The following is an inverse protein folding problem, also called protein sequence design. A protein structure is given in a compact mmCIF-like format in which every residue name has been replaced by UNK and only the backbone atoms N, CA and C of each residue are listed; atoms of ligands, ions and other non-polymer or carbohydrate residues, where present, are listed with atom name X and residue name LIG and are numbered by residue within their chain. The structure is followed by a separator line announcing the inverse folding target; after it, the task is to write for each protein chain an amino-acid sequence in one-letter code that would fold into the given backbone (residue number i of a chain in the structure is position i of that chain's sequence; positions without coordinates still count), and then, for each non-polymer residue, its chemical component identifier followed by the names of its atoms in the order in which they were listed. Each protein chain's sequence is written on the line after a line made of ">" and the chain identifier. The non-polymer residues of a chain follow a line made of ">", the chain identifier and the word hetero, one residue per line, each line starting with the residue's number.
data_IF_723120984149
#
_entry.id   IF_723120984149
#
_cell.length_a   1.000
_cell.length_b   1.000
_cell.length_c   1.000
_cell.angle_alpha   90.00
_cell.angle_beta   90.00
_cell.angle_gamma   90.00
#
_symmetry.space_group_name_H-M   'P 1'
#
loop_
_entity.id
_entity.type
_entity.pdbx_description
1 polymer ?
#
# COMPACT_ATOMS: atom_id res chain seq x y z
N UNK A 1 7.90 22.95 6.51
CA UNK A 1 7.14 22.39 7.28
C UNK A 1 5.54 23.07 7.82
N UNK A 2 4.65 22.08 7.88
CA UNK A 2 3.34 23.27 8.08
C UNK A 2 2.91 23.18 9.31
N UNK A 3 2.69 24.54 9.72
CA UNK A 3 2.68 25.46 10.92
C UNK A 3 0.99 24.94 10.95
N UNK A 4 0.50 24.11 11.88
CA UNK A 4 -1.31 24.10 11.98
C UNK A 4 -1.37 24.91 13.73
N UNK A 5 -2.04 26.16 13.92
CA UNK A 5 -2.18 26.87 14.65
C UNK A 5 -2.63 25.79 15.90
N UNK A 6 -2.56 24.27 16.58
CA UNK A 6 -3.14 24.22 17.44
C UNK A 6 -4.41 23.81 17.56
N UNK A 7 -5.03 24.57 16.90
CA UNK A 7 -6.87 24.02 16.79
C UNK A 7 -6.75 22.73 15.47
N UNK A 8 -7.80 21.65 15.49
CA UNK A 8 -7.96 20.87 14.55
C UNK A 8 -9.81 21.73 14.09
N UNK A 9 -9.39 22.75 12.55
CA UNK A 9 -10.95 23.28 12.55
C UNK A 9 -11.12 22.21 11.95
N UNK A 10 -10.57 21.29 11.04
CA UNK A 10 -10.73 19.93 10.51
C UNK A 10 -11.15 19.00 11.44
N UNK A 11 -12.07 17.76 10.81
CA UNK A 11 -11.81 16.31 11.51
C UNK A 11 -11.07 15.87 11.30
N UNK A 12 -9.54 16.03 11.16
CA UNK A 12 -8.57 15.11 10.16
C UNK A 12 -7.58 15.22 11.05
N UNK A 13 -6.27 14.34 11.08
CA UNK A 13 -5.38 14.02 11.42
C UNK A 13 -4.19 13.92 10.45
N UNK A 14 -3.01 14.57 10.37
CA UNK A 14 -1.65 14.39 9.79
C UNK A 14 -1.16 13.06 10.17
N UNK A 15 -0.56 12.14 9.28
CA UNK A 15 -0.01 10.99 9.81
C UNK A 15 1.53 11.00 8.87
N UNK A 16 2.44 10.22 9.58
CA UNK A 16 3.88 10.15 9.34
C UNK A 16 4.02 8.26 9.73
N UNK A 17 4.03 7.60 8.84
CA UNK A 17 4.25 6.33 8.90
C UNK A 17 5.90 5.90 8.33
N UNK A 18 6.80 5.81 9.04
CA UNK A 18 8.08 5.04 8.96
C UNK A 18 8.11 3.70 9.22
N UNK A 19 8.59 2.83 8.18
CA UNK A 19 9.10 1.59 8.35
C UNK A 19 10.52 1.63 7.53
N UNK A 20 11.32 0.99 8.99
CA UNK A 20 13.01 1.14 8.64
C UNK A 20 13.14 0.20 8.67
N UNK A 21 14.21 -0.42 7.69
CA UNK A 21 14.98 -1.68 7.48
C UNK A 21 14.42 -3.00 7.93
N UNK A 22 12.98 -3.08 7.32
CA UNK A 22 12.07 -4.27 7.95
C UNK A 22 12.58 -5.46 6.69
N UNK A 23 11.66 -6.63 7.50
CA UNK A 23 11.91 -7.98 6.27
C UNK A 23 10.80 -8.58 6.49
N UNK A 24 10.37 -9.14 4.94
CA UNK A 24 9.73 -10.00 5.34
C UNK A 24 9.55 -11.37 5.67
N UNK A 25 8.34 -11.34 6.69
CA UNK A 25 8.19 -12.69 7.42
C UNK A 25 8.46 -13.71 5.99
N UNK A 26 8.93 -15.21 6.99
CA UNK A 26 8.86 -16.13 5.84
C UNK A 26 7.77 -17.17 5.63
N UNK A 27 7.53 -17.11 4.24
CA UNK A 27 6.17 -17.05 3.39
C UNK A 27 5.47 -16.23 3.31
N UNK A 28 5.97 -14.49 3.30
CA UNK A 28 4.67 -13.85 3.26
C UNK A 28 5.05 -13.22 2.11
N UNK A 29 3.96 -12.68 1.69
CA UNK A 29 3.97 -11.49 0.24
C UNK A 29 5.01 -11.02 -0.12
N UNK A 30 5.35 -10.34 0.94
CA UNK A 30 6.54 -9.44 0.09
C UNK A 30 8.04 -9.82 0.88
N UNK A 31 8.14 -11.49 1.15
CA UNK A 31 9.41 -11.61 1.08
C UNK A 31 10.25 -11.56 0.40
N UNK A 32 9.84 -12.35 -0.76
CA UNK A 32 10.95 -12.35 -2.00
C UNK A 32 11.04 -10.70 -2.31
N UNK A 33 10.17 -9.85 -2.24
CA UNK A 33 10.64 -8.59 -2.52
C UNK A 33 11.40 -7.57 -1.70
N UNK A 34 11.82 -8.73 -0.82
CA UNK A 34 13.00 -8.20 0.80
C UNK A 34 14.58 -8.71 0.01
N UNK A 35 14.41 -9.33 -1.09
CA UNK A 35 15.80 -9.98 -1.43
C UNK A 35 16.66 -10.41 0.06
N UNK A 36 17.87 -10.10 -0.12
CA UNK A 36 18.77 -9.60 1.06
C UNK A 36 19.17 -8.22 1.19
N UNK A 37 17.89 -7.36 1.67
CA UNK A 37 18.05 -5.94 1.71
C UNK A 37 16.51 -6.07 2.04
N UNK A 38 16.38 -5.09 3.50
CA UNK A 38 16.15 -4.39 3.98
C UNK A 38 15.17 -3.48 3.46
N UNK A 39 13.61 -3.48 3.85
CA UNK A 39 12.32 -2.70 3.06
C UNK A 39 12.35 -1.58 3.75
N UNK A 40 12.38 -0.23 3.36
CA UNK A 40 12.29 1.22 4.21
C UNK A 40 10.48 1.69 3.45
N UNK A 41 10.27 2.34 4.23
CA UNK A 41 9.41 2.37 3.66
C UNK A 41 8.67 4.02 4.47
N UNK A 42 8.34 5.11 4.14
CA UNK A 42 7.93 6.54 4.40
C UNK A 42 7.15 6.98 3.47
N UNK A 43 5.91 6.92 4.57
CA UNK A 43 4.20 7.22 3.57
C UNK A 43 3.80 8.44 4.66
N UNK A 44 3.23 9.39 3.99
CA UNK A 44 2.25 10.40 5.04
C UNK A 44 1.23 10.60 4.33
N UNK A 45 0.14 11.22 5.03
CA UNK A 45 -0.98 11.59 4.32
C UNK A 45 -2.32 12.00 5.86
N UNK A 46 -3.60 12.18 5.64
CA UNK A 46 -4.12 12.83 6.31
C UNK A 46 -5.65 11.81 6.17
N UNK A 47 -6.01 11.40 7.72
CA UNK A 47 -6.93 10.48 8.15
C UNK A 47 -7.69 11.85 8.30
N UNK A 48 -9.19 12.15 7.15
CA UNK A 48 -10.40 12.13 7.61
C UNK A 48 -11.48 11.26 8.55
N UNK A 49 -12.01 12.29 9.26
CA UNK A 49 -12.81 11.88 10.42
C UNK A 49 -12.06 11.38 11.61
N UNK A 50 -11.15 11.87 12.21
CA UNK A 50 -10.06 10.78 12.43
C UNK A 50 -10.95 11.20 14.11
N UNK A 51 -11.62 12.09 14.30
CA UNK A 51 -12.74 11.42 15.73
C UNK A 51 -13.50 10.79 15.97
N UNK A 52 -13.49 10.01 15.27
CA UNK A 52 -14.56 8.79 14.82
C UNK A 52 -13.66 7.34 14.96
N UNK A 53 -12.00 7.58 15.35
CA UNK A 53 -10.86 6.54 15.15
C UNK A 53 -11.30 6.16 16.97
N UNK A 54 -12.56 5.68 17.34
CA UNK A 54 -12.79 5.13 18.53
C UNK A 54 -13.83 3.75 18.41
N UNK A 55 -13.14 3.06 19.63
CA UNK A 55 -13.84 1.65 19.42
C UNK A 55 -13.08 0.28 20.90
N UNK A 56 -13.81 -0.33 21.39
CA UNK A 56 -13.53 -0.90 22.39
C UNK A 56 -12.28 -1.89 22.23
N UNK A 57 -11.91 -1.82 20.97
CA UNK A 57 -10.63 -2.89 20.06
C UNK A 57 -10.31 -2.35 18.94
N UNK A 58 -8.97 -2.10 18.75
CA UNK A 58 -8.65 -2.00 17.03
C UNK A 58 -9.59 -2.38 15.91
N UNK A 59 -9.99 -3.38 16.30
CA UNK A 59 -10.92 -3.44 14.76
C UNK A 59 -12.53 -2.71 14.58
N UNK A 60 -13.05 -2.70 15.83
CA UNK A 60 -13.53 -1.87 16.25
C UNK A 60 -13.34 -0.12 16.54
N UNK A 61 -12.92 0.56 16.57
CA UNK A 61 -11.80 1.40 16.00
C UNK A 61 -12.11 1.59 14.09
N UNK A 62 -11.43 0.92 13.70
CA UNK A 62 -11.31 1.35 11.84
C UNK A 62 -13.07 0.91 11.81
N UNK A 63 -13.45 0.16 12.15
CA UNK A 63 -14.61 -0.15 11.54
C UNK A 63 -15.84 0.70 11.96
N UNK A 64 -15.69 1.44 13.22
CA UNK A 64 -16.57 2.93 13.32
C UNK A 64 -16.22 3.87 12.10
N UNK A 65 -14.65 4.04 12.24
CA UNK A 65 -14.02 5.25 11.46
C UNK A 65 -14.47 5.21 10.11
N UNK A 66 -14.50 3.87 9.41
CA UNK A 66 -14.89 3.24 7.74
C UNK A 66 -16.51 3.66 7.90
N UNK A 67 -16.98 3.10 9.05
CA UNK A 67 -18.76 3.46 8.53
C UNK A 67 -19.12 4.94 8.87
N UNK A 68 -18.47 5.64 9.36
CA UNK A 68 -18.16 7.43 9.23
C UNK A 68 -17.89 7.61 8.09
N UNK A 69 -17.81 6.87 7.28
CA UNK A 69 -17.39 7.54 5.20
C UNK A 69 -15.58 8.03 5.79
N UNK A 70 -14.72 7.49 6.91
CA UNK A 70 -13.37 7.39 7.03
C UNK A 70 -12.67 7.30 5.92
N UNK A 71 -11.50 8.16 5.68
CA UNK A 71 -10.87 8.30 4.39
C UNK A 71 -9.25 8.58 4.56
N UNK A 72 -8.41 7.95 4.01
CA UNK A 72 -6.82 8.25 4.01
C UNK A 72 -6.59 8.86 2.54
N UNK A 73 -6.40 10.16 2.81
CA UNK A 73 -6.17 11.06 2.18
C UNK A 73 -4.52 11.69 1.31
N UNK A 74 -4.21 12.38 0.29
CA UNK A 74 -2.83 13.05 0.41
C UNK A 74 -2.03 11.68 0.76
N UNK A 75 -2.23 11.00 0.22
CA UNK A 75 -1.16 10.12 0.62
C UNK A 75 0.22 9.84 -0.51
N UNK A 76 0.99 10.39 0.26
CA UNK A 76 2.56 9.88 -0.53
C UNK A 76 3.44 9.29 0.03
N UNK A 77 4.61 8.86 -0.53
CA UNK A 77 5.42 7.89 0.02
C UNK A 77 6.62 7.95 -0.58
N UNK A 78 7.69 6.63 -0.26
CA UNK A 78 8.70 6.32 -1.09
C UNK A 78 9.07 4.96 -0.39
N UNK A 79 9.04 4.18 -1.25
CA UNK A 79 9.17 2.68 -1.05
C UNK A 79 10.96 2.54 -1.49
N UNK A 80 11.64 1.71 -0.86
CA UNK A 80 12.94 1.05 -0.89
C UNK A 80 13.63 -0.07 -0.98
N UNK A 81 14.08 -1.05 -1.30
CA UNK A 81 14.02 -2.32 -1.38
C UNK A 81 14.92 -2.95 -2.05
N UNK A 82 16.64 -2.88 -1.56
CA UNK A 82 17.57 -3.54 -2.42
C UNK A 82 17.94 -2.06 -3.34
N UNK A 83 18.05 -2.16 -4.83
CA UNK A 83 18.12 -1.01 -5.82
C UNK A 83 17.18 -0.52 -5.71
N UNK A 84 16.06 -1.24 -5.62
CA UNK A 84 14.54 -0.77 -6.36
C UNK A 84 14.03 0.52 -5.90
N UNK A 85 13.67 1.41 -6.14
CA UNK A 85 12.95 2.27 -5.41
C UNK A 85 11.59 2.25 -6.01
N UNK A 86 10.44 2.98 -5.28
CA UNK A 86 9.46 3.77 -5.95
C UNK A 86 8.53 4.85 -5.35
N UNK A 87 7.98 5.73 -5.72
CA UNK A 87 7.10 6.66 -5.19
C UNK A 87 6.02 6.56 -4.93
N UNK A 88 5.51 6.44 -4.42
CA UNK A 88 3.76 5.98 -4.20
C UNK A 88 2.68 7.29 -3.93
N UNK A 89 1.80 7.42 -4.60
CA UNK A 89 0.99 8.48 -4.37
C UNK A 89 -1.04 7.87 -4.11
N UNK A 90 -1.38 8.44 -3.17
CA UNK A 90 -3.17 8.61 -3.84
C UNK A 90 -3.83 9.35 -2.82
N UNK A 91 -4.75 9.71 -3.91
CA UNK A 91 -5.80 10.69 -3.73
C UNK A 91 -6.54 10.81 -2.33
N UNK A 92 -7.24 9.12 -2.57
CA UNK A 92 -8.10 8.48 -1.20
C UNK A 92 -7.97 7.16 -1.43
N UNK A 93 -8.08 6.63 -0.07
CA UNK A 93 -8.08 5.50 -0.04
C UNK A 93 -9.12 4.91 1.28
N UNK A 94 -10.10 4.11 1.44
CA UNK A 94 -11.55 3.99 2.28
C UNK A 94 -11.22 2.38 2.48
N UNK A 95 -12.61 1.65 3.14
CA UNK A 95 -12.14 0.41 3.35
C UNK A 95 -13.66 0.19 3.23
N UNK A 96 -13.65 -0.79 2.60
CA UNK A 96 -15.59 -1.49 2.73
C UNK A 96 -16.10 -2.22 3.71
N UNK A 97 -17.44 -2.63 3.48
CA UNK A 97 -17.99 -3.91 5.07
C UNK A 97 -17.57 -4.61 5.80
N UNK A 98 -16.60 -5.13 5.01
CA UNK A 98 -15.55 -6.21 5.15
C UNK A 98 -14.10 -6.01 5.68
N UNK A 99 -14.17 -4.40 5.57
CA UNK A 99 -12.86 -3.85 6.11
C UNK A 99 -11.74 -3.96 5.39
N UNK A 100 -11.54 -4.35 3.99
CA UNK A 100 -10.97 -3.95 2.79
C UNK A 100 -10.76 -2.58 2.31
N UNK A 101 -9.69 -2.55 2.03
CA UNK A 101 -9.14 -1.47 1.30
C UNK A 101 -9.77 -0.72 -0.02
N UNK A 102 -10.22 0.04 -0.23
CA UNK A 102 -10.63 0.43 -1.77
C UNK A 102 -10.04 1.88 -2.28
N UNK A 103 -9.86 1.97 -3.51
CA UNK A 103 -8.92 3.12 -4.16
C UNK A 103 -7.73 2.62 -5.00
N UNK A 104 -7.56 3.45 -5.31
CA UNK A 104 -5.98 3.72 -6.06
C UNK A 104 -4.86 4.01 -5.91
N UNK A 105 -3.86 3.56 -5.51
CA UNK A 105 -2.36 3.79 -5.29
C UNK A 105 -1.67 3.77 -6.75
N UNK A 106 -0.99 4.72 -7.37
CA UNK A 106 -0.34 5.49 -7.98
C UNK A 106 1.31 4.89 -7.92
N UNK A 107 2.20 4.49 -8.40
CA UNK A 107 3.22 4.07 -8.28
C UNK A 107 4.47 4.16 -9.24
N UNK A 108 5.51 4.90 -9.22
CA UNK A 108 6.26 5.04 -10.14
C UNK A 108 7.62 4.20 -9.40
N UNK A 109 7.77 3.20 -10.19
CA UNK A 109 9.08 2.23 -9.85
C UNK A 109 10.16 2.60 -10.78
N UNK A 110 11.29 2.70 -9.72
CA UNK A 110 12.69 2.86 -10.77
C UNK A 110 13.16 1.59 -10.34
N UNK A 111 13.81 1.05 -11.82
CA UNK A 111 14.30 -0.18 -11.71
C UNK A 111 13.39 -1.70 -11.12
N UNK A 112 12.19 -1.88 -11.34
CA UNK A 112 11.26 -2.68 -10.72
C UNK A 112 11.81 -3.98 -10.46
N UNK A 113 12.35 -4.48 -11.65
CA UNK A 113 12.75 -5.99 -11.87
C UNK A 113 13.26 -6.67 -11.14
N UNK A 114 14.49 -6.49 -9.97
CA UNK A 114 14.28 -7.01 -8.99
C UNK A 114 13.49 -7.53 -8.02
N UNK A 115 12.86 -6.46 -7.51
CA UNK A 115 11.57 -6.23 -6.63
C UNK A 115 10.48 -7.61 -7.21
N UNK A 116 10.07 -7.11 -8.62
CA UNK A 116 8.79 -8.01 -9.25
C UNK A 116 8.88 -9.40 -9.34
N UNK A 117 10.69 -9.45 -9.42
CA UNK A 117 11.24 -11.10 -9.69
C UNK A 117 11.11 -11.65 -8.47
N UNK A 118 11.18 -11.14 -7.40
CA UNK A 118 10.94 -11.18 -6.15
C UNK A 118 9.51 -12.09 -5.71
N UNK A 119 9.16 -10.77 -6.21
CA UNK A 119 7.19 -11.06 -5.29
C UNK A 119 7.05 -12.67 -6.57
N UNK A 120 7.19 -12.65 -7.99
CA UNK A 120 6.72 -13.77 -8.77
C UNK A 120 7.40 -14.74 -7.79
N UNK A 121 8.05 -15.03 -7.18
CA UNK A 121 9.24 -16.14 -7.07
C UNK A 121 8.45 -16.54 -5.31
N UNK A 122 7.53 -15.61 -4.89
CA UNK A 122 7.22 -15.76 -3.46
C UNK A 122 6.40 -17.08 -3.29
N UNK A 123 6.54 -18.00 -2.62
CA UNK A 123 5.78 -18.95 -2.26
C UNK A 123 4.27 -18.70 -1.74
N UNK A 124 3.79 -17.56 -0.69
CA UNK A 124 2.98 -16.82 -0.40
C UNK A 124 1.49 -17.58 -0.92
N UNK A 125 0.80 -17.87 -0.10
CA UNK A 125 -0.71 -18.57 -0.89
C UNK A 125 -1.65 -17.87 -0.83
N UNK A 126 -1.18 -16.17 -0.57
CA UNK A 126 -2.41 -15.16 -0.68
C UNK A 126 -1.97 -14.10 -1.87
N UNK A 127 -0.69 -14.80 -2.38
CA UNK A 127 -0.60 -14.10 -4.07
C UNK A 127 -1.27 -14.95 -5.26
N UNK A 128 -2.05 -14.51 -5.96
CA UNK A 128 -2.10 -15.15 -6.99
C UNK A 128 -0.36 -15.04 -8.28
N UNK A 129 -0.10 -16.27 -7.98
CA UNK A 129 1.00 -16.77 -9.10
C UNK A 129 0.91 -16.93 -10.46
N UNK A 130 -0.24 -16.50 -11.01
CA UNK A 130 -0.18 -16.25 -12.17
C UNK A 130 -0.58 -14.95 -12.81
N UNK A 131 -1.40 -14.31 -11.90
CA UNK A 131 -1.19 -12.73 -11.82
C UNK A 131 -0.06 -11.91 -11.94
N UNK A 132 0.67 -12.14 -10.17
CA UNK A 132 2.13 -11.64 -10.02
C UNK A 132 2.89 -12.12 -11.67
N UNK A 133 2.98 -13.26 -12.08
CA UNK A 133 3.79 -13.42 -13.40
C UNK A 133 3.27 -12.60 -14.42
N UNK A 134 1.91 -12.27 -14.38
CA UNK A 134 1.55 -11.57 -15.86
C UNK A 134 2.04 -10.03 -15.81
N UNK A 135 1.82 -9.59 -14.58
CA UNK A 135 2.21 -8.16 -14.21
C UNK A 135 3.64 -8.10 -14.38
N UNK A 136 4.96 -9.30 -13.30
CA UNK A 136 6.33 -8.85 -13.91
C UNK A 136 6.66 -8.95 -15.49
N UNK A 137 5.88 -9.71 -15.91
CA UNK A 137 6.27 -9.92 -17.40
C UNK A 137 6.11 -9.22 -17.94
N UNK A 138 4.90 -8.13 -18.08
CA UNK A 138 4.15 -6.96 -18.61
C UNK A 138 5.58 -5.57 -17.79
N UNK A 139 5.97 -5.58 -17.06
CA UNK A 139 6.72 -4.61 -16.69
C UNK A 139 8.28 -4.84 -16.82
N UNK A 140 8.54 -6.21 -17.18
CA UNK A 140 9.95 -6.64 -17.74
C UNK A 140 10.05 -6.22 -19.29
N UNK A 141 9.14 -6.08 -20.07
CA UNK A 141 9.23 -4.82 -21.41
C UNK A 141 9.92 -3.33 -21.38
N UNK A 142 9.90 -2.60 -20.00
CA UNK A 142 10.09 -1.99 -19.80
C UNK A 142 11.85 -1.45 -19.23
N UNK A 143 12.05 -2.75 -18.69
CA UNK A 143 13.81 -2.83 -18.64
C UNK A 143 13.84 -1.90 -16.98
N UNK A 144 15.12 -1.23 -17.20
CA UNK A 144 15.57 -0.14 -15.78
C UNK A 144 14.92 0.82 -15.98
N UNK A 145 13.89 1.36 -16.88
CA UNK A 145 13.46 2.50 -17.15
C UNK A 145 12.21 2.75 -16.02
N UNK A 146 12.05 3.88 -15.63
CA UNK A 146 10.71 4.23 -14.77
C UNK A 146 9.62 3.53 -15.16
N UNK A 147 8.69 2.89 -14.44
CA UNK A 147 7.28 2.53 -14.85
C UNK A 147 6.07 3.51 -13.84
N UNK A 148 5.67 3.73 -14.40
CA UNK A 148 3.81 3.74 -13.99
C UNK A 148 3.04 2.53 -13.54
N UNK A 149 2.54 2.71 -12.30
CA UNK A 149 2.00 1.36 -12.63
C UNK A 149 0.69 1.98 -11.60
N UNK A 150 -0.39 1.29 -11.24
CA UNK A 150 -1.52 1.93 -10.82
C UNK A 150 -1.86 0.30 -9.65
N UNK A 151 -2.08 0.55 -9.05
CA UNK A 151 -1.90 -0.49 -7.79
C UNK A 151 -4.13 -0.29 -7.42
N UNK A 152 -4.75 -1.30 -7.57
CA UNK A 152 -6.45 -0.43 -7.61
C UNK A 152 -6.50 -1.73 -6.77
N UNK A 153 -7.54 -1.28 -5.78
CA UNK A 153 -7.74 -1.80 -4.71
C UNK A 153 -9.58 -2.14 -5.13
N UNK A 154 -10.31 -3.05 -5.39
CA UNK A 154 -11.78 -3.12 -5.55
C UNK A 154 -12.18 -4.35 -5.29
N UNK A 155 -13.36 -4.90 -5.30
CA UNK A 155 -13.96 -6.15 -5.26
C UNK A 155 -13.47 -7.09 -4.35
N UNK A 156 -12.77 -6.87 -2.89
CA UNK A 156 -11.73 -7.37 -1.99
C UNK A 156 -10.62 -7.77 -2.18
N UNK A 157 -10.42 -7.19 -3.84
CA UNK A 157 -8.68 -8.08 -4.59
C UNK A 157 -7.80 -6.40 -4.55
N UNK A 158 -6.31 -7.11 -4.80
CA UNK A 158 -5.46 -5.90 -4.90
C UNK A 158 -5.45 -6.43 -6.85
N UNK A 159 -5.23 -5.43 -7.26
CA UNK A 159 -4.90 -5.53 -8.90
C UNK A 159 -4.21 -4.76 -9.42
N UNK A 160 -2.96 -4.87 -10.33
CA UNK A 160 -2.17 -4.26 -11.39
C UNK A 160 -2.60 -4.54 -12.55
N UNK A 161 -2.86 -3.53 -13.34
CA UNK A 161 -3.54 -3.19 -14.65
C UNK A 161 -4.96 -4.55 -14.31
N UNK A 162 -4.68 -5.33 -15.73
CA UNK A 162 -5.59 -6.35 -15.31
C UNK A 162 -5.43 -7.39 -14.95
N UNK A 163 -4.28 -7.43 -13.62
CA UNK A 163 -3.92 -8.93 -13.59
C UNK A 163 -4.11 -8.51 -11.48
N UNK A 164 -4.83 -9.68 -11.47
CA UNK A 164 -5.28 -9.87 -9.76
C UNK A 164 -4.05 -10.30 -9.22
N UNK A 165 -3.63 -9.60 -8.20
CA UNK A 165 -2.48 -10.10 -7.34
C UNK A 165 -2.37 -10.80 -5.76
N UNK A 166 -3.93 -10.35 -5.52
CA UNK A 166 -3.83 -10.86 -4.00
C UNK A 166 -5.40 -10.28 -3.21
N UNK A 167 -5.81 -10.80 -2.21
CA UNK A 167 -6.72 -9.92 -1.59
C UNK A 167 -6.44 -8.72 -1.45
N UNK A 168 -7.24 -7.71 -1.30
CA UNK A 168 -7.40 -6.34 -0.55
C UNK A 168 -6.88 -6.00 0.53
N UNK A 169 -5.46 -5.66 1.08
CA UNK A 169 -5.42 -5.68 2.55
C UNK A 169 -6.52 -5.48 3.67
N UNK A 170 -6.66 -5.94 4.45
CA UNK A 170 -7.35 -5.83 5.86
C UNK A 170 -7.22 -4.67 6.69
N UNK A 171 -8.25 -3.59 6.86
CA UNK A 171 -8.12 -2.60 8.30
C UNK A 171 -8.61 -3.32 9.16
N UNK A 172 -9.79 -4.44 9.61
CA UNK A 172 -10.17 -4.57 10.48
C UNK A 172 -10.75 -6.32 10.02
#
# INVERSE_FOLDING_TARGET
>A
PHLTDGAATTDEMDVLFNLVDARGRPGGPVEGATQDGRLTLALEGTVQQATRLKGPDTAGVFANWSRAGGRFTAIRGELTAGESRARLSSEALSADAEGRLIGDLALTAEKPGPMMSGMAASQSGEVNRAGAAGAAAATAVNGDRPVDLVIRFRDGRTWLGPFALAPAPKLF
#
